data_IF_078730297402
#
_entry.id   IF_078730297402
#
_cell.length_a   1.000
_cell.length_b   1.000
_cell.length_c   1.000
_cell.angle_alpha   90.00
_cell.angle_beta   90.00
_cell.angle_gamma   90.00
#
_symmetry.space_group_name_H-M   'P 1'
#
loop_
_entity.id
_entity.type
_entity.pdbx_description
1 polymer ?
#
# COMPACT_ATOMS: atom_id res chain seq x y z
N UNK A 1 0.18 11.12 -3.65
CA UNK A 1 1.15 12.22 -3.32
C UNK A 1 2.66 11.36 -2.93
N UNK A 2 3.66 11.69 -3.03
CA UNK A 2 4.81 11.30 -2.49
C UNK A 2 5.82 12.43 -1.58
N UNK A 3 6.01 11.86 -0.09
CA UNK A 3 6.68 12.74 0.55
C UNK A 3 8.14 12.16 0.67
N UNK A 4 8.26 11.62 -0.30
CA UNK A 4 10.06 10.91 -0.33
C UNK A 4 10.07 11.15 -2.00
N UNK A 5 11.44 10.77 -2.87
CA UNK A 5 12.04 11.19 -3.89
C UNK A 5 12.16 12.39 -4.10
N UNK A 6 12.84 12.74 -3.35
CA UNK A 6 13.41 14.44 -3.06
C UNK A 6 14.15 14.56 -4.56
N UNK A 7 13.59 16.04 -5.69
CA UNK A 7 13.99 16.00 -6.96
C UNK A 7 13.31 15.61 -7.68
N UNK A 8 12.17 14.28 -7.81
CA UNK A 8 12.01 13.91 -8.56
C UNK A 8 9.86 13.53 -8.77
N UNK A 9 9.73 13.54 -7.48
CA UNK A 9 8.13 13.25 -6.98
C UNK A 9 7.80 13.47 -5.77
N UNK A 10 8.86 14.60 -4.76
CA UNK A 10 8.11 14.69 -3.90
C UNK A 10 7.66 16.10 -3.38
N UNK A 11 6.47 16.09 -2.50
CA UNK A 11 6.05 17.71 -2.56
C UNK A 11 6.47 18.00 -1.52
N UNK A 12 6.00 18.81 -1.27
CA UNK A 12 5.91 19.80 0.23
C UNK A 12 4.74 20.17 1.47
N UNK A 13 4.91 20.26 2.28
CA UNK A 13 3.65 20.13 3.12
C UNK A 13 2.75 20.95 2.61
N UNK A 14 3.14 22.31 2.37
CA UNK A 14 1.83 23.57 1.44
C UNK A 14 1.26 22.96 0.77
N UNK A 15 2.09 22.34 -0.52
CA UNK A 15 1.07 22.01 -1.51
C UNK A 15 0.64 20.51 -1.20
N UNK A 16 1.24 19.98 -0.64
CA UNK A 16 0.16 19.27 0.23
C UNK A 16 -1.40 19.02 0.85
N UNK A 17 -1.07 20.60 1.75
CA UNK A 17 -2.08 20.96 2.72
C UNK A 17 -3.30 21.40 1.59
N UNK A 18 -2.59 22.26 0.42
CA UNK A 18 -3.09 22.54 -0.71
C UNK A 18 -4.01 22.07 -1.62
N UNK A 19 -3.60 20.63 -2.13
CA UNK A 19 -4.27 19.76 -2.49
C UNK A 19 -4.97 19.05 -1.88
N UNK A 20 -5.01 18.66 -0.65
CA UNK A 20 -5.56 18.26 0.54
C UNK A 20 -6.62 18.66 0.44
N UNK A 21 -6.83 19.78 0.40
CA UNK A 21 -7.99 20.88 0.50
C UNK A 21 -8.76 20.92 -0.39
N UNK A 22 -8.27 20.69 -2.00
CA UNK A 22 -8.57 20.25 -3.04
C UNK A 22 -9.39 19.19 -3.21
N UNK A 23 -8.51 18.65 -2.88
CA UNK A 23 -9.60 17.02 -2.76
C UNK A 23 -10.64 16.90 -1.76
N UNK A 24 -11.18 17.47 -0.64
CA UNK A 24 -11.40 17.66 0.05
C UNK A 24 -13.08 18.51 -0.91
N UNK A 25 -12.93 19.59 -1.15
CA UNK A 25 -13.46 19.95 -2.24
C UNK A 25 -14.76 19.34 -3.48
N UNK A 26 -13.58 18.31 -4.11
CA UNK A 26 -13.83 17.33 -5.31
C UNK A 26 -14.63 16.45 -4.32
N UNK A 27 -14.01 16.21 -3.13
CA UNK A 27 -15.33 15.17 -2.83
C UNK A 27 -14.13 13.61 -3.13
N UNK A 28 -12.63 13.61 -3.42
CA UNK A 28 -11.81 12.95 -3.87
C UNK A 28 -11.22 12.03 -2.56
N UNK A 29 -10.13 10.87 -2.56
CA UNK A 29 -9.36 10.59 -1.24
C UNK A 29 -8.15 10.70 -1.92
N UNK A 30 -7.37 11.94 -1.06
CA UNK A 30 -5.52 11.37 -1.34
C UNK A 30 -4.82 10.26 -1.08
N UNK A 31 -3.93 9.95 -1.73
CA UNK A 31 -3.21 8.85 -1.30
C UNK A 31 -1.90 9.43 -1.01
N UNK A 32 -1.11 8.55 -0.47
CA UNK A 32 0.25 9.09 -0.05
C UNK A 32 1.33 7.84 0.35
N UNK A 33 2.35 8.09 -0.66
CA UNK A 33 3.89 7.28 -0.01
C UNK A 33 4.21 8.30 0.69
N UNK A 34 4.41 7.47 2.04
CA UNK A 34 4.59 8.81 3.28
C UNK A 34 6.22 7.89 3.75
N UNK A 35 7.23 8.54 3.52
CA UNK A 35 8.42 8.37 4.10
C UNK A 35 9.41 9.90 3.94
N UNK A 36 9.98 10.34 4.77
CA UNK A 36 10.58 11.64 5.01
C UNK A 36 11.52 12.01 3.96
N UNK A 37 11.13 12.26 2.95
CA UNK A 37 12.41 12.29 1.82
C UNK A 37 13.72 13.23 1.60
N UNK A 38 13.54 14.18 2.43
CA UNK A 38 14.83 14.98 3.07
C UNK A 38 15.62 14.66 3.65
N UNK A 39 15.18 13.44 4.81
CA UNK A 39 16.45 12.94 5.67
C UNK A 39 16.80 11.39 4.80
N UNK A 40 15.62 10.75 3.59
CA UNK A 40 15.87 9.67 3.26
C UNK A 40 17.23 9.91 2.34
N UNK A 41 17.21 11.24 1.72
CA UNK A 41 18.02 12.25 0.47
C UNK A 41 19.89 12.16 1.62
N UNK A 42 18.94 12.98 2.67
CA UNK A 42 20.99 13.12 3.53
C UNK A 42 21.65 11.74 4.22
N UNK A 43 20.76 10.73 4.28
CA UNK A 43 21.33 9.23 4.55
C UNK A 43 21.64 8.54 3.44
N UNK A 44 21.14 8.54 2.58
CA UNK A 44 21.44 7.93 1.21
C UNK A 44 22.67 8.23 0.47
N UNK A 45 22.60 9.81 0.90
CA UNK A 45 24.11 10.35 0.25
C UNK A 45 25.05 10.55 1.50
N UNK A 46 24.83 9.99 2.11
CA UNK A 46 26.40 9.43 3.57
C UNK A 46 26.39 8.16 3.42
N UNK A 47 25.48 7.30 3.39
CA UNK A 47 25.85 6.21 3.09
C UNK A 47 26.77 5.75 2.02
N UNK A 48 26.47 6.45 0.64
CA UNK A 48 27.24 6.11 -0.37
C UNK A 48 28.71 6.95 0.03
N UNK A 49 28.91 8.07 0.73
CA UNK A 49 30.46 8.82 0.98
C UNK A 49 31.27 8.08 1.82
N UNK A 50 30.16 6.61 2.54
CA UNK A 50 30.71 5.77 3.41
C UNK A 50 31.18 4.49 2.77
N UNK A 51 30.87 4.54 1.69
CA UNK A 51 31.46 3.46 1.03
C UNK A 51 30.45 2.00 1.33
N UNK A 52 29.36 2.71 2.38
CA UNK A 52 27.89 1.45 1.89
C UNK A 52 26.99 1.65 1.22
N UNK A 53 27.64 1.41 -0.27
CA UNK A 53 26.98 1.40 -1.51
C UNK A 53 26.15 0.09 -1.60
N UNK A 54 26.07 -0.61 -1.16
CA UNK A 54 24.95 -2.40 -1.79
C UNK A 54 23.89 -2.24 -1.79
N UNK A 55 22.94 -3.14 -1.86
CA UNK A 55 21.14 -3.34 -1.64
C UNK A 55 20.87 -2.35 -0.57
N UNK A 56 22.05 -3.19 0.63
CA UNK A 56 21.28 -3.28 2.21
C UNK A 56 21.30 -1.46 2.53
N UNK A 57 22.40 -0.88 1.81
CA UNK A 57 22.31 0.46 2.17
C UNK A 57 21.03 1.30 1.91
N UNK A 58 20.58 0.60 1.14
CA UNK A 58 19.09 1.16 0.62
C UNK A 58 18.01 0.81 1.45
N UNK A 59 18.01 -0.24 2.32
CA UNK A 59 17.32 -0.37 3.65
C UNK A 59 17.53 0.84 4.79
N UNK A 60 18.80 0.64 4.77
CA UNK A 60 19.64 1.61 5.71
C UNK A 60 19.24 3.32 5.83
N UNK A 61 19.42 3.49 4.58
CA UNK A 61 19.07 4.95 4.23
C UNK A 61 17.58 5.36 4.72
N UNK A 62 16.41 4.65 5.04
CA UNK A 62 14.95 4.69 5.44
C UNK A 62 14.51 4.33 6.78
N UNK A 63 15.28 4.32 7.34
CA UNK A 63 14.58 3.37 8.14
C UNK A 63 13.24 3.19 9.16
N UNK A 64 12.47 2.55 9.22
CA UNK A 64 10.79 2.63 9.92
C UNK A 64 10.49 3.87 10.68
N UNK A 65 11.45 4.89 11.09
CA UNK A 65 10.83 6.02 11.68
C UNK A 65 10.22 7.24 10.55
N UNK A 66 11.54 6.86 9.50
CA UNK A 66 11.01 7.72 8.44
C UNK A 66 9.69 7.85 7.69
N UNK A 67 9.33 6.92 7.92
CA UNK A 67 8.07 5.95 7.33
C UNK A 67 7.06 7.03 8.46
N UNK A 68 6.65 6.53 10.12
CA UNK A 68 6.48 6.67 10.47
C UNK A 68 5.79 8.22 10.51
N UNK A 69 7.37 8.81 10.96
CA UNK A 69 6.70 10.33 10.65
C UNK A 69 6.23 11.01 10.03
N UNK A 70 6.54 10.33 8.40
CA UNK A 70 5.73 11.10 7.18
C UNK A 70 4.01 10.46 7.55
N UNK A 71 3.83 9.14 7.52
CA UNK A 71 2.38 8.90 7.98
C UNK A 71 1.34 9.81 9.10
N UNK A 72 2.10 9.65 9.85
CA UNK A 72 1.85 10.87 11.37
C UNK A 72 1.59 12.32 10.73
N UNK A 73 2.42 12.78 9.91
CA UNK A 73 2.31 14.51 9.08
C UNK A 73 1.15 14.55 8.07
N UNK A 74 1.32 13.72 7.59
CA UNK A 74 0.09 13.36 6.28
C UNK A 74 -1.32 13.11 6.52
N UNK A 75 -1.40 12.47 7.95
CA UNK A 75 -2.72 12.16 8.71
C UNK A 75 -2.91 13.82 9.30
N UNK A 76 -1.92 14.17 10.09
CA UNK A 76 -2.30 15.55 10.91
C UNK A 76 -2.67 16.70 9.30
N UNK A 77 -2.47 16.80 8.15
CA UNK A 77 -2.43 17.31 7.09
C UNK A 77 -3.92 17.33 6.51
N UNK A 78 -3.74 15.81 6.58
CA UNK A 78 -5.63 15.49 6.01
C UNK A 78 -6.25 15.97 6.80
N UNK A 79 -6.59 15.48 8.08
CA UNK A 79 -7.13 16.01 9.07
C UNK A 79 -7.78 17.63 9.38
N UNK A 80 -6.74 18.61 9.10
CA UNK A 80 -6.95 20.11 9.14
C UNK A 80 -7.60 20.42 7.83
N UNK A 81 -7.23 19.06 6.51
CA UNK A 81 -8.23 19.81 5.43
C UNK A 81 -9.47 19.25 5.14
N UNK A 82 -9.61 18.20 6.13
CA UNK A 82 -10.68 17.95 6.46
C UNK A 82 -11.31 16.72 5.18
N UNK A 83 -9.99 15.82 5.03
CA UNK A 83 -9.83 14.85 4.21
C UNK A 83 -10.06 13.38 4.34
N UNK A 84 -10.47 12.03 3.83
CA UNK A 84 -10.32 11.39 4.80
C UNK A 84 -8.88 10.62 3.55
N UNK A 85 -7.85 9.78 4.46
CA UNK A 85 -6.13 9.53 4.15
C UNK A 85 -6.40 8.04 3.44
N UNK A 86 -5.38 7.94 2.57
CA UNK A 86 -5.21 6.31 2.49
C UNK A 86 -3.83 6.35 2.16
N UNK A 87 -3.11 5.69 3.24
CA UNK A 87 -1.67 5.33 3.68
C UNK A 87 -1.48 4.20 2.73
N UNK A 88 -0.31 4.18 1.61
CA UNK A 88 -0.16 3.08 0.79
C UNK A 88 0.85 1.97 1.25
N UNK A 89 1.08 0.80 0.97
CA UNK A 89 2.27 0.29 1.44
C UNK A 89 2.78 0.25 3.02
N UNK A 90 2.11 0.85 3.72
CA UNK A 90 2.32 0.90 5.21
C UNK A 90 3.29 -0.82 5.63
N UNK A 91 4.42 -0.88 6.07
CA UNK A 91 5.44 -1.71 5.78
C UNK A 91 5.60 -1.88 7.55
N UNK A 92 5.67 -0.72 8.44
CA UNK A 92 6.29 -0.98 9.62
C UNK A 92 5.53 -0.42 10.97
N UNK A 93 5.10 -1.21 12.19
CA UNK A 93 4.82 -0.62 13.68
C UNK A 93 4.87 0.61 13.35
N UNK A 94 5.80 1.79 13.34
CA UNK A 94 6.01 2.64 13.30
C UNK A 94 4.35 3.87 12.82
N UNK A 95 4.53 3.45 11.40
CA UNK A 95 3.64 3.57 10.60
C UNK A 95 2.12 3.19 10.92
N UNK A 96 1.83 2.09 11.12
CA UNK A 96 0.78 1.41 11.54
C UNK A 96 0.37 1.92 13.04
N UNK A 97 1.22 2.14 14.24
CA UNK A 97 0.98 3.13 15.28
C UNK A 97 0.04 4.44 14.90
N UNK A 98 0.71 5.35 14.30
CA UNK A 98 0.14 6.15 13.34
C UNK A 98 -1.11 6.57 13.15
N UNK A 99 -1.41 5.17 12.32
CA UNK A 99 -2.52 5.19 11.79
C UNK A 99 -3.88 4.54 12.69
N UNK A 100 -3.79 3.68 13.81
CA UNK A 100 -4.54 3.29 15.01
C UNK A 100 -4.67 4.45 15.51
N UNK A 101 -3.64 4.68 16.15
CA UNK A 101 -3.78 6.19 16.83
C UNK A 101 -4.73 7.41 16.11
N UNK A 102 -4.87 7.64 14.94
CA UNK A 102 -5.27 8.12 14.51
C UNK A 102 -6.68 7.95 14.26
N UNK A 103 -7.12 6.72 14.53
CA UNK A 103 -8.61 6.02 14.29
C UNK A 103 -9.31 6.18 15.37
N UNK A 104 -8.11 5.80 16.46
CA UNK A 104 -9.10 5.52 17.60
C UNK A 104 -9.49 7.15 18.14
N UNK A 105 -8.87 8.05 17.51
CA UNK A 105 -9.30 9.33 17.65
C UNK A 105 -10.39 9.88 16.82
N UNK A 106 -11.02 8.67 15.91
CA UNK A 106 -12.02 9.41 14.95
C UNK A 106 -11.58 9.59 13.50
N UNK A 107 -10.20 9.83 13.44
CA UNK A 107 -10.19 10.43 12.13
C UNK A 107 -9.99 9.25 11.01
N UNK A 108 -10.35 10.28 9.88
CA UNK A 108 -10.59 9.08 8.71
C UNK A 108 -9.46 8.24 7.90
N UNK A 109 -8.77 7.25 8.43
CA UNK A 109 -7.22 6.68 8.31
C UNK A 109 -7.29 6.02 7.65
N UNK A 110 -7.04 5.29 6.27
CA UNK A 110 -6.53 3.85 5.82
C UNK A 110 -5.54 3.49 5.78
N UNK A 111 -4.94 2.35 5.82
CA UNK A 111 -3.72 1.52 5.53
C UNK A 111 -3.32 0.44 5.02
N UNK A 112 -3.00 0.31 4.06
CA UNK A 112 -2.82 -0.75 2.83
C UNK A 112 -1.35 -1.75 3.34
N UNK A 113 -0.59 -2.49 3.87
CA UNK A 113 0.19 -3.41 3.71
C UNK A 113 0.78 -4.45 2.89
N UNK A 114 1.76 -4.71 2.59
CA UNK A 114 1.68 -5.09 0.98
C UNK A 114 1.91 -6.58 1.21
N UNK A 115 1.82 -7.25 0.53
CA UNK A 115 1.82 -8.86 1.14
C UNK A 115 3.23 -9.75 1.44
N UNK A 116 4.44 -8.51 0.46
CA UNK A 116 5.68 -8.59 0.77
C UNK A 116 6.07 -8.30 2.18
N UNK A 117 5.89 -7.08 2.75
CA UNK A 117 6.20 -6.29 4.05
C UNK A 117 5.33 -7.57 5.34
N UNK A 118 4.06 -8.51 4.86
CA UNK A 118 3.48 -9.34 5.71
C UNK A 118 4.48 -10.85 5.69
N UNK A 119 4.98 -11.08 4.77
CA UNK A 119 5.16 -12.59 4.72
C UNK A 119 6.78 -12.36 4.32
N UNK A 120 7.55 -11.48 4.02
CA UNK A 120 9.33 -11.04 3.74
C UNK A 120 10.04 -10.46 4.53
N UNK A 121 11.47 -10.03 5.16
CA UNK A 121 12.01 -9.20 5.79
C UNK A 121 13.16 -9.36 4.83
N UNK A 122 14.03 -7.93 5.99
CA UNK A 122 15.08 -7.24 5.70
C UNK A 122 16.11 -8.28 5.63
N UNK A 123 16.18 -9.36 6.03
CA UNK A 123 17.64 -10.73 6.10
C UNK A 123 17.49 -10.53 4.11
N UNK A 124 16.46 -10.82 3.30
CA UNK A 124 16.88 -10.86 2.00
C UNK A 124 18.04 -9.88 1.62
N UNK A 125 18.34 -8.59 2.33
CA UNK A 125 19.02 -7.36 1.56
C UNK A 125 20.83 -7.81 2.03
N UNK A 126 20.79 -8.92 3.29
CA UNK A 126 22.40 -9.42 3.71
C UNK A 126 22.39 -10.61 2.34
N UNK A 127 21.90 -11.07 1.80
CA UNK A 127 22.56 -12.15 0.95
C UNK A 127 22.99 -11.77 0.05
N UNK A 128 24.60 -12.84 0.28
CA UNK A 128 25.64 -12.47 -0.30
C UNK A 128 25.56 -12.55 -1.57
N UNK A 129 25.38 -12.70 -2.79
CA UNK A 129 24.68 -12.79 -4.05
C UNK A 129 24.17 -11.45 -4.14
N UNK A 130 24.88 -10.32 -5.01
CA UNK A 130 24.23 -8.94 -5.21
C UNK A 130 22.92 -8.91 -5.87
N UNK A 131 22.48 -9.64 -7.12
CA UNK A 131 21.02 -9.87 -7.84
C UNK A 131 19.97 -10.65 -7.04
N UNK A 132 20.21 -11.36 -6.31
CA UNK A 132 19.40 -11.51 -5.03
C UNK A 132 18.88 -10.31 -3.60
N UNK A 133 19.94 -9.91 -3.86
CA UNK A 133 19.28 -9.04 -2.49
C UNK A 133 18.70 -7.41 -3.43
N UNK A 134 19.61 -6.84 -4.62
CA UNK A 134 19.24 -5.86 -5.68
C UNK A 134 17.79 -6.20 -6.00
N UNK A 135 17.21 -7.74 -6.18
CA UNK A 135 15.75 -8.09 -6.69
C UNK A 135 14.77 -7.64 -5.65
N UNK A 136 15.31 -7.26 -4.39
CA UNK A 136 13.84 -6.71 -3.58
C UNK A 136 14.31 -5.49 -3.17
N UNK A 137 14.97 -5.04 -3.50
CA UNK A 137 15.03 -3.27 -3.62
C UNK A 137 13.65 -2.76 -4.13
N UNK A 138 12.99 -1.67 -2.88
CA UNK A 138 11.70 -1.15 -3.15
C UNK A 138 11.52 -0.28 -2.26
N UNK A 139 10.53 0.62 -1.94
CA UNK A 139 10.39 1.79 -1.16
C UNK A 139 8.85 1.99 -0.75
N UNK A 140 8.71 1.61 0.64
CA UNK A 140 9.79 1.54 1.66
C UNK A 140 10.36 -0.12 1.55
N UNK A 141 11.46 -0.36 2.42
CA UNK A 141 11.95 -1.84 2.11
C UNK A 141 11.27 -2.87 2.73
N UNK A 142 11.52 -3.72 2.82
CA UNK A 142 11.45 -4.69 3.18
C UNK A 142 11.59 -4.87 4.96
N UNK A 143 11.39 -5.09 6.06
CA UNK A 143 10.97 -4.44 7.53
C UNK A 143 11.97 -5.76 8.17
N UNK A 144 12.46 -5.81 9.20
CA UNK A 144 13.08 -6.53 9.99
C UNK A 144 11.50 -7.06 10.62
N UNK A 145 11.37 -8.68 10.55
CA UNK A 145 10.33 -9.88 11.06
C UNK A 145 9.59 -9.40 11.55
N UNK A 146 10.15 -8.81 13.08
CA UNK A 146 8.77 -8.43 14.12
C UNK A 146 8.01 -7.23 13.30
N UNK A 147 8.36 -6.69 12.75
CA UNK A 147 6.75 -5.57 12.03
C UNK A 147 5.94 -6.71 11.45
N UNK A 148 5.88 -8.22 11.06
CA UNK A 148 4.92 -8.60 10.32
C UNK A 148 3.93 -8.75 11.41
N UNK A 149 3.97 -9.10 12.73
CA UNK A 149 3.00 -9.16 13.40
C UNK A 149 2.09 -7.88 13.62
N UNK A 150 2.63 -7.14 13.74
CA UNK A 150 1.80 -5.88 14.04
C UNK A 150 0.73 -5.49 12.91
N UNK A 151 1.26 -5.76 11.23
CA UNK A 151 0.56 -5.56 10.08
C UNK A 151 -0.89 -6.68 9.82
N UNK A 152 -0.49 -7.99 10.46
CA UNK A 152 -0.76 -8.95 10.83
C UNK A 152 -2.37 -8.25 11.77
N UNK A 153 -1.95 -7.89 13.10
CA UNK A 153 -2.94 -7.69 13.88
C UNK A 153 -3.63 -6.65 13.09
N UNK A 154 -3.07 -5.91 12.34
CA UNK A 154 -3.69 -4.52 11.85
C UNK A 154 -4.82 -4.85 10.80
N UNK A 155 -5.11 -5.64 10.05
CA UNK A 155 -5.54 -6.58 9.29
C UNK A 155 -6.73 -6.97 10.10
N UNK A 156 -6.60 -7.89 11.05
CA UNK A 156 -7.43 -8.48 11.74
C UNK A 156 -8.34 -7.75 12.37
N UNK A 157 -7.99 -6.70 13.48
CA UNK A 157 -8.86 -5.58 13.86
C UNK A 157 -9.36 -4.53 13.53
N UNK A 158 -9.21 -4.38 11.82
CA UNK A 158 -9.43 -3.65 10.96
C UNK A 158 -8.95 -2.00 11.20
N UNK A 159 -7.53 -2.26 11.50
CA UNK A 159 -7.07 -0.88 11.77
C UNK A 159 -5.92 -0.71 10.45
N UNK A 160 -5.91 -1.73 9.60
CA UNK A 160 -5.35 -1.80 8.22
C UNK A 160 -6.30 -2.71 7.40
N UNK A 161 -6.85 -1.95 6.76
CA UNK A 161 -7.88 -2.07 5.56
C UNK A 161 -7.70 -3.33 4.28
N UNK A 162 -6.62 -2.99 3.24
CA UNK A 162 -6.45 -3.15 2.17
C UNK A 162 -4.97 -4.23 2.29
N UNK A 163 -5.25 -5.39 1.41
CA UNK A 163 -3.51 -5.91 0.74
C UNK A 163 -3.54 -5.91 -0.19
N UNK A 164 -2.55 -5.28 -0.42
CA UNK A 164 -2.04 -4.89 -2.17
C UNK A 164 -0.76 -5.78 -2.18
N UNK A 165 -0.02 -5.20 -3.54
CA UNK A 165 1.47 -5.77 -3.86
C UNK A 165 2.46 -4.63 -4.57
N UNK A 166 1.87 -3.63 -4.79
CA UNK A 166 2.79 -2.65 -5.43
C UNK A 166 3.84 -3.15 -6.39
N UNK A 167 2.58 -2.94 -7.19
CA UNK A 167 3.90 -4.49 -8.37
C UNK A 167 4.70 -3.44 -9.43
N UNK A 168 5.82 -3.04 -9.41
CA UNK A 168 6.03 -2.52 -10.04
C UNK A 168 7.60 -3.22 -10.43
N UNK A 169 7.73 -4.06 -11.40
CA UNK A 169 8.66 -5.36 -11.73
C UNK A 169 9.73 -4.80 -12.79
N UNK A 170 11.13 -5.26 -12.14
CA UNK A 170 12.65 -5.04 -12.66
C UNK A 170 12.59 -5.91 -13.11
N UNK A 171 13.67 -6.43 -14.22
CA UNK A 171 14.05 -7.43 -14.69
C UNK A 171 15.43 -7.31 -13.80
N UNK A 172 15.97 -8.55 -13.32
CA UNK A 172 17.53 -8.64 -12.97
C UNK A 172 18.82 -7.55 -13.83
N UNK A 173 18.54 -7.72 -15.11
CA UNK A 173 19.27 -6.80 -16.10
C UNK A 173 19.38 -5.07 -15.37
N UNK A 174 17.85 -4.59 -15.34
CA UNK A 174 17.58 -3.61 -15.02
C UNK A 174 17.65 -2.94 -13.52
N UNK A 175 17.66 -3.81 -12.39
CA UNK A 175 18.31 -4.14 -10.75
C UNK A 175 19.20 -3.56 -11.18
N UNK A 176 20.55 -4.38 -11.87
CA UNK A 176 21.77 -4.14 -12.37
C UNK A 176 22.36 -2.46 -12.55
N UNK A 177 21.56 -1.47 -13.19
CA UNK A 177 21.42 -0.30 -13.33
C UNK A 177 22.37 0.56 -11.77
N UNK A 178 21.54 -0.30 -10.42
CA UNK A 178 22.49 0.37 -9.33
C UNK A 178 23.82 -0.45 -8.71
N UNK A 179 24.50 -1.30 -9.58
CA UNK A 179 25.81 -1.85 -9.63
C UNK A 179 26.95 -0.68 -8.66
N UNK A 180 27.07 -0.94 -7.74
CA UNK A 180 28.34 0.39 -7.26
C UNK A 180 27.25 1.36 -6.57
N UNK A 181 25.98 1.36 -6.93
CA UNK A 181 25.18 2.88 -6.45
C UNK A 181 24.16 2.55 -5.90
N UNK A 182 23.15 1.83 -4.35
CA UNK A 182 21.83 1.30 -4.64
C UNK A 182 20.79 2.44 -5.03
N UNK A 183 21.13 3.51 -4.79
CA UNK A 183 20.45 4.44 -5.51
C UNK A 183 19.81 4.68 -6.83
N UNK A 184 20.70 3.96 -7.61
CA UNK A 184 20.47 3.77 -9.00
C UNK A 184 19.56 2.48 -9.06
N UNK A 185 19.36 1.49 -8.49
CA UNK A 185 18.63 0.89 -8.02
C UNK A 185 17.26 0.90 -8.49
N UNK A 186 16.45 0.39 -9.78
CA UNK A 186 14.84 0.87 -10.03
C UNK A 186 13.99 -0.12 -8.86
N UNK A 187 13.37 0.61 -8.17
CA UNK A 187 12.63 0.33 -7.13
C UNK A 187 11.34 -0.58 -7.00
N UNK A 188 11.21 -1.75 -6.86
CA UNK A 188 9.65 -2.39 -7.44
C UNK A 188 10.02 -3.69 -6.97
N UNK A 189 9.04 -4.31 -6.75
CA UNK A 189 9.40 -5.72 -6.68
C UNK A 189 7.54 -6.42 -7.19
N UNK A 190 7.55 -7.58 -7.93
CA UNK A 190 6.37 -8.38 -8.59
C UNK A 190 6.17 -8.69 -7.17
N UNK A 191 4.81 -9.39 -7.25
CA UNK A 191 3.37 -10.19 -6.63
C UNK A 191 2.10 -10.31 -7.11
N UNK A 192 1.54 -9.58 -8.28
CA UNK A 192 0.16 -9.88 -8.49
C UNK A 192 -0.38 -10.94 -8.36
N UNK A 193 0.76 -11.82 -9.37
CA UNK A 193 -0.26 -13.43 -9.27
C UNK A 193 -0.28 -14.33 -7.33
N UNK A 194 0.81 -13.71 -6.52
CA UNK A 194 0.71 -14.50 -5.28
C UNK A 194 0.42 -13.97 -4.41
N UNK A 195 -0.14 -12.57 -4.58
CA UNK A 195 -0.88 -11.81 -3.16
C UNK A 195 -2.15 -12.98 -3.01
N UNK A 196 -2.90 -13.33 -3.37
CA UNK A 196 -4.22 -14.46 -2.87
C UNK A 196 -3.28 -15.67 -2.13
N UNK A 197 -2.76 -16.22 -2.86
CA UNK A 197 -1.96 -17.59 -2.45
C UNK A 197 -1.34 -17.27 -1.06
N UNK A 198 -0.64 -16.03 -1.30
CA UNK A 198 0.06 -16.24 0.23
C UNK A 198 -0.43 -15.97 1.25
N UNK A 199 -1.41 -14.75 1.09
CA UNK A 199 -2.63 -13.99 2.00
C UNK A 199 -3.05 -15.78 2.22
N UNK A 200 -3.62 -16.52 1.69
CA UNK A 200 -4.49 -17.16 2.15
C UNK A 200 -3.88 -18.81 2.94
N UNK A 201 -2.78 -18.93 2.52
CA UNK A 201 -1.92 -20.05 2.82
C UNK A 201 -1.46 -19.31 4.68
N UNK A 202 -0.62 -17.76 4.42
CA UNK A 202 -0.16 -17.37 5.50
C UNK A 202 -1.15 -16.51 6.93
N UNK A 203 -2.23 -16.57 5.95
CA UNK A 203 -3.06 -15.83 6.93
C UNK A 203 -4.67 -16.54 7.17
N UNK A 204 -4.84 -16.82 6.30
CA UNK A 204 -6.48 -18.14 6.42
C UNK A 204 -5.84 -19.54 7.34
N UNK A 205 -5.48 -20.29 6.55
CA UNK A 205 -4.75 -21.85 7.08
C UNK A 205 -4.15 -21.37 8.11
N UNK A 206 -3.38 -20.51 8.84
CA UNK A 206 -2.73 -20.38 10.18
C UNK A 206 -4.15 -19.74 11.06
N UNK A 207 -5.21 -19.65 10.84
CA UNK A 207 -6.15 -18.91 11.73
C UNK A 207 -5.96 -16.95 12.06
N UNK A 208 -4.93 -16.75 11.19
CA UNK A 208 -4.50 -15.61 11.28
C UNK A 208 -5.42 -14.54 10.89
N UNK A 209 -6.62 -14.84 9.81
CA UNK A 209 -7.58 -14.50 9.29
C UNK A 209 -8.67 -15.41 9.10
N UNK A 210 -9.85 -14.69 9.15
CA UNK A 210 -11.02 -15.86 9.07
C UNK A 210 -11.20 -15.78 7.28
N UNK A 211 -11.93 -16.72 6.59
CA UNK A 211 -12.23 -16.60 5.45
C UNK A 211 -12.69 -15.22 4.83
N UNK A 212 -13.82 -14.77 5.88
CA UNK A 212 -14.38 -13.32 5.42
C UNK A 212 -13.61 -12.24 5.53
N UNK A 213 -12.60 -12.13 6.21
CA UNK A 213 -11.59 -11.05 6.81
C UNK A 213 -11.08 -10.69 5.34
N UNK A 214 -10.79 -12.30 5.19
CA UNK A 214 -9.47 -12.80 3.78
C UNK A 214 -10.05 -11.96 2.37
N UNK A 215 -11.61 -12.42 2.25
CA UNK A 215 -12.14 -11.47 1.09
C UNK A 215 -12.72 -9.83 1.51
N UNK A 216 -12.94 -9.08 2.63
CA UNK A 216 -12.59 -8.09 2.81
C UNK A 216 -11.44 -7.16 2.71
N UNK A 217 -10.42 -8.04 2.62
CA UNK A 217 -9.26 -6.90 2.57
C UNK A 217 -8.58 -7.33 1.29
N UNK A 218 -9.03 -7.96 0.53
CA UNK A 218 -8.32 -8.32 -0.71
C UNK A 218 -9.24 -7.65 -1.90
N UNK A 219 -10.71 -7.56 -1.70
CA UNK A 219 -12.02 -6.85 -2.51
C UNK A 219 -12.66 -6.28 -1.88
N UNK A 220 -13.38 -6.47 -0.82
CA UNK A 220 -14.42 -5.61 -0.38
C UNK A 220 -14.02 -4.49 0.15
N UNK A 221 -12.91 -4.46 1.07
CA UNK A 221 -12.38 -2.86 1.42
C UNK A 221 -12.28 -1.69 0.47
N UNK A 222 -10.86 -2.19 -0.21
CA UNK A 222 -11.44 -1.39 -1.20
C UNK A 222 -12.08 -1.13 -2.41
N UNK A 223 -12.77 -1.86 -2.75
CA UNK A 223 -14.41 -1.60 -3.60
C UNK A 223 -15.05 -0.31 -2.99
N UNK A 224 -15.36 -0.18 -1.70
CA UNK A 224 -16.22 0.30 -1.19
C UNK A 224 -15.03 1.64 -0.73
N UNK A 225 -13.82 1.79 -0.21
CA UNK A 225 -13.12 3.12 0.00
C UNK A 225 -12.97 3.49 -1.47
N UNK A 226 -12.92 2.81 -3.02
CA UNK A 226 -12.72 3.27 -3.96
C UNK A 226 -14.04 4.02 -4.76
N UNK A 227 -15.42 3.12 -4.06
CA UNK A 227 -16.81 4.20 -4.29
C UNK A 227 -17.08 3.40 -5.68
N UNK A 228 -17.20 1.85 -5.71
CA UNK A 228 -17.24 0.78 -6.91
C UNK A 228 -18.22 -0.43 -6.32
N UNK A 229 -18.37 -0.07 -5.10
CA UNK A 229 -19.33 -1.39 -4.31
C UNK A 229 -20.33 -0.92 -4.39
N UNK A 230 -21.59 -1.96 -4.75
CA UNK A 230 -21.46 -3.68 -4.59
C UNK A 230 -20.93 -3.96 -6.59
N UNK A 231 -20.68 -2.89 -7.13
CA UNK A 231 -20.21 -3.69 -8.81
C UNK A 231 -18.84 -4.55 -8.81
N UNK A 232 -17.86 -4.09 -7.53
CA UNK A 232 -17.08 -4.91 -8.00
C UNK A 232 -16.79 -5.29 -5.84
N UNK A 233 -16.20 -6.32 -5.93
CA UNK A 233 -16.28 -6.40 -4.67
C UNK A 233 -17.53 -7.56 -3.74
N UNK A 234 -17.99 -7.91 -4.86
CA UNK A 234 -19.83 -8.54 -3.47
C UNK A 234 -19.71 -9.57 -4.70
N UNK A 235 -20.01 -10.87 -4.01
CA UNK A 235 -21.22 -11.63 -4.58
C UNK A 235 -23.00 -11.57 -4.57
N UNK A 236 -23.83 -10.65 -5.23
CA UNK A 236 -24.61 -10.08 -4.95
C UNK A 236 -24.93 -10.08 -6.26
N UNK A 237 -26.34 -10.32 -6.13
CA UNK A 237 -27.49 -9.65 -7.75
C UNK A 237 -27.05 -8.33 -8.12
N UNK A 238 -27.21 -8.18 -9.62
CA UNK A 238 -26.28 -7.13 -10.00
C UNK A 238 -25.01 -6.98 -10.22
N UNK A 239 -24.32 -7.23 -9.49
CA UNK A 239 -22.52 -7.28 -8.99
C UNK A 239 -21.76 -7.57 -10.65
N UNK A 240 -20.83 -7.05 -11.06
CA UNK A 240 -19.95 -7.83 -12.01
C UNK A 240 -19.68 -9.30 -12.00
N UNK A 241 -19.55 -9.59 -12.58
CA UNK A 241 -19.12 -11.37 -12.13
C UNK A 241 -17.88 -11.47 -12.31
N UNK A 242 -16.80 -10.74 -11.50
CA UNK A 242 -15.94 -10.80 -11.28
C UNK A 242 -15.55 -11.66 -10.15
N UNK A 243 -15.40 -13.32 -10.46
CA UNK A 243 -15.39 -14.02 -9.45
C UNK A 243 -14.13 -14.97 -9.53
N UNK A 244 -13.69 -15.74 -8.42
CA UNK A 244 -12.39 -16.45 -8.07
C UNK A 244 -13.69 -17.58 -7.21
N UNK A 245 -13.27 -19.12 -8.11
CA UNK A 245 -13.61 -19.96 -7.87
C UNK A 245 -12.26 -20.91 -6.70
N UNK A 246 -11.97 -20.52 -5.58
CA UNK A 246 -10.97 -21.04 -4.33
C UNK A 246 -10.84 -22.41 -4.62
N UNK A 247 -9.98 -23.22 -4.74
CA UNK A 247 -9.95 -24.52 -4.21
C UNK A 247 -8.90 -24.29 -2.78
N UNK A 248 -9.22 -24.85 -1.96
CA UNK A 248 -9.03 -24.22 -0.60
C UNK A 248 -7.35 -25.94 -0.59
N UNK A 249 -7.44 -27.20 -1.25
CA UNK A 249 -6.72 -28.33 -1.25
C UNK A 249 -5.89 -28.10 -2.25
N UNK A 250 -5.72 -27.49 -3.43
CA UNK A 250 -4.75 -27.07 -4.65
C UNK A 250 -3.80 -26.31 -3.99
N UNK A 251 -2.46 -26.80 -4.31
CA UNK A 251 -0.89 -26.31 -3.83
C UNK A 251 -0.15 -26.20 -5.27
N UNK A 252 0.90 -25.36 -4.69
CA UNK A 252 2.04 -25.14 -5.61
C UNK A 252 3.25 -24.49 -4.86
N UNK A 253 4.26 -24.95 -5.38
CA UNK A 253 5.86 -23.91 -4.81
C UNK A 253 5.65 -22.88 -5.72
N UNK A 254 5.92 -21.66 -5.24
CA UNK A 254 5.98 -20.27 -5.90
C UNK A 254 7.32 -20.28 -6.65
N UNK A 255 7.39 -20.13 -8.20
CA UNK A 255 8.81 -20.32 -9.12
C UNK A 255 8.49 -19.29 -10.22
N UNK A 256 9.71 -18.48 -10.11
CA UNK A 256 10.15 -17.69 -11.76
C UNK A 256 9.62 -18.58 -13.10
N UNK A 257 9.95 -19.61 -12.84
CA UNK A 257 9.50 -20.52 -14.06
C UNK A 257 8.53 -21.19 -14.13
N UNK A 258 7.67 -20.74 -14.11
CA UNK A 258 5.60 -20.90 -13.90
C UNK A 258 5.03 -19.85 -13.91
N UNK A 259 5.76 -18.42 -13.25
CA UNK A 259 4.88 -17.62 -13.27
C UNK A 259 4.70 -16.87 -14.67
N UNK A 260 3.67 -16.17 -14.16
CA UNK A 260 3.14 -15.00 -15.67
C UNK A 260 3.60 -13.80 -15.68
N UNK A 261 4.63 -13.13 -14.64
CA UNK A 261 5.28 -12.06 -14.62
C UNK A 261 6.10 -12.15 -15.33
N UNK A 262 6.57 -11.10 -16.37
CA UNK A 262 7.42 -11.37 -17.14
C UNK A 262 9.00 -11.26 -17.05
N UNK A 263 9.37 -10.84 -15.75
CA UNK A 263 10.39 -10.65 -14.98
C UNK A 263 11.34 -12.39 -14.95
N UNK A 264 12.05 -12.05 -14.79
CA UNK A 264 13.36 -13.60 -14.26
C UNK A 264 13.60 -13.54 -13.20
N UNK A 265 12.72 -13.69 -11.99
CA UNK A 265 12.73 -13.95 -10.67
C UNK A 265 11.20 -13.52 -9.98
N UNK A 266 11.15 -14.20 -8.92
CA UNK A 266 10.55 -13.80 -8.32
C UNK A 266 10.41 -13.63 -6.71
N UNK A 267 9.90 -12.83 -6.08
CA UNK A 267 10.63 -12.91 -4.56
C UNK A 267 10.12 -13.30 -3.52
N UNK A 268 8.87 -14.41 -3.62
CA UNK A 268 8.70 -15.60 -3.06
C UNK A 268 8.69 -16.29 -3.57
N UNK A 269 10.05 -16.57 -3.92
CA UNK A 269 10.47 -18.15 -4.77
C UNK A 269 10.65 -19.06 -3.67
N UNK A 270 10.21 -20.25 -3.99
CA UNK A 270 10.20 -21.55 -3.08
C UNK A 270 9.14 -21.44 -1.67
N UNK A 271 8.10 -20.63 -2.02
CA UNK A 271 7.32 -20.68 -0.50
C UNK A 271 6.61 -21.33 -1.58
N UNK A 272 6.20 -22.15 -0.45
CA UNK A 272 4.96 -23.52 -0.48
C UNK A 272 3.68 -22.76 -0.51
N UNK A 273 2.42 -22.92 -1.08
CA UNK A 273 0.97 -22.25 -1.26
C UNK A 273 0.04 -22.86 -1.05
N UNK A 274 -0.76 -23.07 -0.45
CA UNK A 274 -2.12 -24.43 -0.48
C UNK A 274 -2.91 -23.61 -0.16
N UNK A 275 -4.24 -23.62 -1.34
CA UNK A 275 -5.23 -22.40 -1.48
C UNK A 275 -5.06 -21.64 -3.11
N UNK A 276 -5.82 -22.17 -4.10
CA UNK A 276 -5.22 -21.42 -5.21
C UNK A 276 -6.48 -21.42 -6.33
N UNK A 277 -6.88 -20.35 -7.28
CA UNK A 277 -7.69 -20.30 -8.30
C UNK A 277 -7.81 -21.73 -8.79
N UNK A 278 -8.92 -22.23 -8.86
CA UNK A 278 -9.56 -23.25 -10.02
C UNK A 278 -9.89 -22.54 -11.07
N UNK A 279 -11.28 -21.42 -10.67
CA UNK A 279 -11.29 -20.84 -11.69
C UNK A 279 -11.28 -18.86 -11.52
N UNK A 280 -10.91 -18.25 -12.37
CA UNK A 280 -11.15 -17.07 -12.45
C UNK A 280 -12.12 -16.11 -13.61
N UNK A 281 -12.62 -15.87 -13.07
CA UNK A 281 -14.26 -15.09 -14.13
C UNK A 281 -13.75 -13.85 -13.87
N UNK A 282 -13.47 -12.59 -14.98
CA UNK A 282 -13.53 -11.39 -15.04
C UNK A 282 -15.28 -11.06 -16.27
N UNK A 283 -15.96 -10.48 -15.36
CA UNK A 283 -17.25 -9.98 -16.38
C UNK A 283 -17.96 -11.27 -16.42
N UNK A 284 -18.01 -12.52 -15.73
CA UNK A 284 -18.37 -13.78 -16.49
C UNK A 284 -17.48 -14.54 -17.47
N UNK A 285 -16.74 -13.88 -17.94
CA UNK A 285 -15.88 -14.87 -18.68
C UNK A 285 -14.73 -15.64 -17.97
N UNK A 286 -14.86 -16.89 -18.29
CA UNK A 286 -13.52 -17.63 -17.55
C UNK A 286 -12.28 -17.41 -18.28
N UNK A 287 -11.18 -16.64 -17.34
CA UNK A 287 -9.95 -16.35 -17.97
C UNK A 287 -9.08 -17.16 -17.27
N UNK A 288 -9.16 -17.74 -16.41
CA UNK A 288 -7.65 -18.96 -15.74
C UNK A 288 -9.04 -20.02 -15.67
N UNK A 289 -8.60 -21.15 -15.78
CA UNK A 289 -9.10 -22.52 -15.51
C UNK A 289 -7.79 -23.41 -15.07
N UNK A 290 -7.89 -24.06 -13.89
CA UNK A 290 -6.99 -24.62 -13.31
C UNK A 290 -5.25 -24.46 -13.58
N UNK A 291 -5.38 -23.19 -13.56
CA UNK A 291 -3.44 -22.54 -13.69
C UNK A 291 -3.78 -22.37 -15.20
N UNK A 292 -4.16 -22.62 -15.93
CA UNK A 292 -4.23 -22.55 -17.59
C UNK A 292 -5.15 -21.09 -17.85
N UNK A 293 -3.63 -20.06 -18.28
CA UNK A 293 -4.03 -18.74 -18.47
C UNK A 293 -5.08 -18.57 -20.03
N UNK A 294 -6.33 -17.76 -20.06
CA UNK A 294 -6.60 -18.06 -21.41
C UNK A 294 -7.03 -16.39 -21.50
N UNK A 295 -5.64 -15.71 -22.19
CA UNK A 295 -6.06 -14.13 -22.31
C UNK A 295 -7.07 -13.57 -23.35
N UNK A 296 -7.65 -12.70 -22.95
CA UNK A 296 -8.15 -11.83 -23.98
C UNK A 296 -7.77 -10.74 -24.03
N UNK A 297 -7.00 -9.75 -25.04
CA UNK A 297 -5.98 -8.27 -24.95
C UNK A 297 -7.60 -7.58 -25.38
N UNK A 298 -7.50 -6.63 -24.72
CA UNK A 298 -8.80 -5.38 -24.42
C UNK A 298 -10.07 -6.03 -24.12
N UNK A 299 -10.16 -7.23 -23.22
CA UNK A 299 -11.43 -7.59 -22.65
C UNK A 299 -11.64 -6.58 -21.51
N UNK A 300 -10.45 -6.24 -20.50
CA UNK A 300 -10.58 -4.95 -19.74
C UNK A 300 -10.94 -4.10 -20.13
N UNK A 301 -12.26 -3.61 -19.17
CA UNK A 301 -12.45 -1.91 -19.20
C UNK A 301 -12.31 -1.15 -18.50
N UNK A 302 -12.20 0.16 -18.24
CA UNK A 302 -11.91 1.25 -17.16
C UNK A 302 -13.49 1.66 -16.36
N UNK A 303 -13.24 1.18 -15.36
CA UNK A 303 -14.13 1.55 -14.09
C UNK A 303 -14.15 2.66 -13.69
N UNK A 304 -15.36 3.60 -14.04
CA UNK A 304 -15.32 5.09 -13.71
C UNK A 304 -16.02 4.78 -12.55
N UNK A 305 -15.51 6.06 -11.29
CA UNK A 305 -15.88 6.11 -9.90
C UNK A 305 -16.45 7.33 -9.78
N UNK A 306 -17.20 7.31 -8.88
CA UNK A 306 -18.19 8.62 -8.20
C UNK A 306 -17.54 9.31 -7.63
N UNK A 307 -17.11 10.76 -7.08
CA UNK A 307 -16.61 11.31 -5.80
C UNK A 307 -17.79 11.06 -4.75
N UNK A 308 -17.06 11.88 -3.70
CA UNK A 308 -18.27 11.91 -2.36
C UNK A 308 -18.27 10.87 -1.84
N UNK A 309 -18.18 9.63 -1.71
CA UNK A 309 -18.16 8.80 -0.71
C UNK A 309 -19.13 8.94 0.56
N UNK A 310 -19.67 7.89 0.80
CA UNK A 310 -20.25 8.22 2.42
C UNK A 310 -19.47 8.46 3.86
N UNK A 311 -18.03 8.14 3.69
CA UNK A 311 -17.08 8.66 4.56
C UNK A 311 -17.06 10.04 4.31
N UNK A 312 -16.42 10.97 2.95
CA UNK A 312 -16.09 12.21 2.70
C UNK A 312 -17.34 12.72 2.92
N UNK A 313 -18.54 12.60 3.22
CA UNK A 313 -19.94 13.61 3.28
C UNK A 313 -19.93 13.65 4.60
N UNK A 314 -20.36 12.47 5.54
CA UNK A 314 -19.95 12.17 7.34
C UNK A 314 -18.73 12.85 7.83
N UNK A 315 -17.51 12.88 7.38
CA UNK A 315 -16.60 14.17 7.79
C UNK A 315 -16.49 15.97 7.71
N UNK A 316 -16.98 16.04 6.13
CA UNK A 316 -17.56 17.07 5.70
C UNK A 316 -18.52 17.72 6.71
N UNK A 317 -20.00 17.41 7.05
CA UNK A 317 -20.98 17.24 7.67
C UNK A 317 -20.62 17.59 9.36
N UNK A 318 -19.17 16.47 10.03
CA UNK A 318 -18.53 17.00 11.21
C UNK A 318 -17.78 17.60 11.26
N UNK A 319 -16.93 18.18 10.06
CA UNK A 319 -16.09 19.26 10.33
C UNK A 319 -16.91 20.98 10.33
N UNK A 320 -18.27 21.12 9.64
CA UNK A 320 -19.04 22.23 9.51
C UNK A 320 -19.46 21.87 11.53
N UNK A 321 -20.02 20.90 11.51
CA UNK A 321 -20.26 21.19 13.50
C UNK A 321 -19.34 21.69 14.11
N UNK A 322 -18.32 20.89 13.84
CA UNK A 322 -17.08 21.56 14.84
C UNK A 322 -15.81 22.67 14.41
N UNK A 323 -16.93 23.81 13.09
CA UNK A 323 -15.93 24.54 13.17
C UNK A 323 -15.97 25.83 14.11
N UNK A 324 -14.88 26.56 13.88
CA UNK A 324 -14.35 27.57 15.13
C UNK A 324 -15.82 28.84 14.58
N UNK A 325 -16.53 29.15 15.68
CA UNK A 325 -16.72 30.30 15.73
C UNK A 325 -16.61 31.68 15.99
N UNK A 326 -16.77 32.91 15.43
CA UNK A 326 -16.51 34.12 15.95
C UNK A 326 -17.16 34.35 17.41
N UNK A 327 -16.20 35.00 17.95
CA UNK A 327 -16.69 35.81 19.48
C UNK A 327 -17.33 36.86 19.19
N UNK A 328 -18.84 37.19 18.90
CA UNK A 328 -19.02 38.61 18.52
C UNK A 328 -18.85 39.46 20.10
N UNK A 329 -18.08 40.70 20.00
CA UNK A 329 -17.82 41.40 20.50
C UNK A 329 -18.45 42.88 20.30
N UNK A 330 -19.26 43.67 21.49
CA UNK A 330 -19.32 45.08 21.13
C UNK A 330 -18.27 45.96 22.19
N UNK A 331 -18.12 46.95 21.27
CA UNK A 331 -17.25 48.09 21.57
C UNK A 331 -15.74 47.71 20.98
N UNK A 332 -15.74 47.26 20.25
CA UNK A 332 -14.24 47.32 19.67
C UNK A 332 -13.38 48.49 19.29
N UNK A 333 -12.09 48.38 19.95
CA UNK A 333 -11.32 49.31 19.69
C UNK A 333 -11.12 50.23 18.59
N UNK A 334 -10.89 51.72 18.91
CA UNK A 334 -10.42 52.23 17.12
C UNK A 334 -8.85 51.79 17.15
N UNK A 335 -8.44 51.29 16.37
CA UNK A 335 -6.47 50.89 15.87
C UNK A 335 -6.07 51.99 15.21
N UNK A 336 -5.19 52.19 14.97
CA UNK A 336 -4.21 53.07 14.42
C UNK A 336 -2.96 53.61 14.90
N UNK A 337 -1.52 53.93 14.43
CA UNK A 337 -0.91 54.78 15.05
C UNK A 337 -1.57 56.14 14.67
#
# INVERSE_FOLDING_TARGET
HFMAYKGALMVQDDEMYASFQRCAELGAMPLVHAENGDVVADLSARLLAEGNNGPEGHAYSRPPQVEGEATNRAIMIADMAGVPLYVVHTSCEESHEAIRRARQAGKRVYGEPLIQHLTLDDSEYKHPDWDHAARRVMSPPFRDKKHQDSLWAGLASGSLSCVATDHCAFTTNQKRFGVGDFTKIPNGTGGLEDRLPMLWTYGVKTGRLTMNEFVAVTSTNIAKIMNIYPKKGAVLVGADADLVVWDPEKSKTISASTQQSAIDYNVFEGKEVTGLPRYTLTRGRVAVEDGTVKPKEGHGEFVKRPPNTAVNKALSTWKELTSPRKVERTGIPATGV
#
